data_IF_950107421054
#
_entry.id   IF_950107421054
#
_cell.length_a   1.000
_cell.length_b   1.000
_cell.length_c   1.000
_cell.angle_alpha   90.00
_cell.angle_beta   90.00
_cell.angle_gamma   90.00
#
_symmetry.space_group_name_H-M   'P 1'
#
loop_
_entity.id
_entity.type
_entity.pdbx_description
1 polymer ?
#
# COMPACT_ATOMS: atom_id res chain seq x y z
N UNK A 1 -1.46 1.68 -28.99
CA UNK A 1 -0.58 2.72 -27.64
C UNK A 1 -0.90 3.91 -28.17
N UNK A 2 -1.70 4.69 -27.53
CA UNK A 2 -1.53 6.40 -28.39
C UNK A 2 -0.09 7.21 -28.36
N UNK A 3 0.07 7.92 -28.50
CA UNK A 3 1.67 8.33 -28.78
C UNK A 3 1.41 9.26 -27.55
N UNK A 4 2.73 10.21 -26.76
CA UNK A 4 2.79 11.05 -26.03
C UNK A 4 1.97 11.96 -26.70
N UNK A 5 2.38 12.82 -27.74
CA UNK A 5 1.13 13.76 -28.79
C UNK A 5 -0.26 14.08 -28.67
N UNK A 6 -0.47 12.81 -28.51
CA UNK A 6 -2.32 12.46 -28.98
C UNK A 6 -2.93 12.20 -27.10
N UNK A 7 -2.00 11.58 -26.43
CA UNK A 7 -2.36 11.54 -25.23
C UNK A 7 -2.15 13.53 -24.50
N UNK A 8 -1.39 14.26 -25.17
CA UNK A 8 -1.80 15.62 -24.48
C UNK A 8 -2.83 16.56 -25.66
N UNK A 9 -3.39 15.98 -26.29
CA UNK A 9 -3.81 16.55 -27.27
C UNK A 9 -5.54 16.13 -26.79
N UNK A 10 -5.86 14.92 -26.24
CA UNK A 10 -6.46 14.66 -25.79
C UNK A 10 -6.70 14.28 -23.94
N UNK A 11 -6.01 15.02 -23.37
CA UNK A 11 -6.20 15.59 -21.97
C UNK A 11 -7.43 16.11 -21.34
N UNK A 12 -8.09 15.54 -20.71
CA UNK A 12 -9.44 16.42 -20.65
C UNK A 12 -9.73 16.13 -18.59
N UNK A 13 -9.00 16.75 -18.00
CA UNK A 13 -9.31 16.86 -16.37
C UNK A 13 -10.54 16.45 -15.70
N UNK A 14 -11.52 17.20 -16.26
CA UNK A 14 -12.91 16.79 -15.92
C UNK A 14 -13.68 15.34 -16.66
N UNK A 15 -13.01 15.33 -17.75
CA UNK A 15 -13.21 13.97 -18.38
C UNK A 15 -12.90 12.59 -17.65
N UNK A 16 -11.72 12.94 -17.36
CA UNK A 16 -10.50 11.83 -16.50
C UNK A 16 -11.23 11.68 -15.17
N UNK A 17 -11.71 12.64 -14.44
CA UNK A 17 -12.64 12.37 -13.03
C UNK A 17 -13.72 11.76 -13.42
N UNK A 18 -14.66 12.23 -14.45
CA UNK A 18 -15.60 11.30 -14.35
C UNK A 18 -15.78 9.82 -15.00
N UNK A 19 -14.80 9.67 -15.82
CA UNK A 19 -14.35 8.09 -16.24
C UNK A 19 -13.49 7.32 -15.25
N UNK A 20 -12.73 8.02 -14.45
CA UNK A 20 -11.79 7.04 -13.65
C UNK A 20 -12.78 7.09 -11.98
N UNK A 21 -13.50 7.97 -11.61
CA UNK A 21 -13.77 8.12 -10.55
C UNK A 21 -14.94 7.91 -10.11
N UNK A 22 -15.64 6.94 -9.31
CA UNK A 22 -16.78 6.89 -8.63
C UNK A 22 -17.09 8.08 -7.63
N UNK A 23 -16.39 8.85 -6.78
CA UNK A 23 -16.39 10.11 -6.71
C UNK A 23 -16.44 11.01 -6.93
N UNK A 24 -16.91 12.45 -6.51
CA UNK A 24 -16.56 13.49 -7.34
C UNK A 24 -16.15 14.38 -6.43
N UNK A 25 -15.50 15.68 -6.89
CA UNK A 25 -14.67 16.72 -6.09
C UNK A 25 -14.98 17.30 -4.69
N UNK A 26 -15.86 16.97 -4.52
CA UNK A 26 -16.80 17.37 -2.72
C UNK A 26 -17.39 16.25 -2.28
N UNK A 27 -17.26 14.76 -3.12
CA UNK A 27 -17.86 13.92 -2.01
C UNK A 27 -16.78 12.68 -2.61
N UNK A 28 -15.92 12.19 -2.40
CA UNK A 28 -15.03 11.39 -2.47
C UNK A 28 -14.31 10.47 -1.48
N UNK A 29 -14.18 8.57 -0.97
CA UNK A 29 -13.89 7.97 -0.49
C UNK A 29 -12.43 7.20 -0.81
N UNK A 30 -11.18 7.21 -0.35
CA UNK A 30 -10.10 6.37 -0.85
C UNK A 30 -10.21 5.03 -0.81
N UNK A 31 -11.12 4.40 0.12
CA UNK A 31 -11.41 2.76 0.31
C UNK A 31 -12.81 2.48 -0.88
N UNK A 32 -13.66 3.34 -1.17
CA UNK A 32 -14.36 3.54 -2.15
C UNK A 32 -13.98 2.98 -3.21
N UNK A 33 -12.74 3.90 -3.62
CA UNK A 33 -12.02 3.90 -4.80
C UNK A 33 -11.08 2.96 -5.01
N UNK A 34 -10.56 2.37 -4.20
CA UNK A 34 -9.66 1.12 -3.97
C UNK A 34 -10.32 -0.57 -3.74
N UNK A 35 -11.35 -0.31 -3.29
CA UNK A 35 -11.65 -1.30 -2.60
C UNK A 35 -13.48 -1.63 -2.90
N UNK A 36 -14.55 -1.03 -2.56
CA UNK A 36 -15.42 -1.12 -2.39
C UNK A 36 -15.93 -1.46 -3.98
N UNK A 37 -15.83 -0.34 -5.55
CA UNK A 37 -16.06 -0.25 -5.98
C UNK A 37 -16.51 -1.47 -6.76
N UNK A 38 -15.23 -2.39 -6.61
CA UNK A 38 -14.66 -3.91 -7.03
C UNK A 38 -15.14 -4.95 -6.25
N UNK A 39 -16.19 -4.93 -4.92
CA UNK A 39 -16.77 -5.47 -4.25
C UNK A 39 -17.83 -6.44 -5.49
N UNK A 40 -18.47 -7.46 -5.44
CA UNK A 40 -19.03 -8.55 -6.45
C UNK A 40 -18.80 -9.24 -7.13
N UNK A 41 -17.34 -8.68 -7.83
CA UNK A 41 -16.60 -9.03 -8.98
C UNK A 41 -15.64 -10.39 -8.55
N UNK A 42 -15.64 -10.51 -7.18
CA UNK A 42 -14.81 -12.03 -7.10
C UNK A 42 -13.41 -11.64 -7.32
N UNK A 43 -12.95 -10.51 -7.33
CA UNK A 43 -11.57 -10.65 -7.98
C UNK A 43 -10.69 -10.76 -6.34
N UNK A 44 -9.26 -11.11 -6.60
CA UNK A 44 -8.62 -11.30 -5.77
C UNK A 44 -7.54 -10.15 -5.71
N UNK A 45 -7.83 -8.98 -4.51
CA UNK A 45 -7.31 -7.72 -4.66
C UNK A 45 -5.74 -8.20 -3.44
N UNK A 46 -5.55 -8.63 -2.73
CA UNK A 46 -4.23 -9.32 -1.99
C UNK A 46 -3.73 -10.85 -2.09
N UNK A 47 -2.91 -11.27 -2.50
CA UNK A 47 -2.09 -12.52 -2.35
C UNK A 47 -1.16 -12.03 -1.77
N UNK A 48 -0.90 -13.01 -0.42
CA UNK A 48 -0.05 -12.61 0.58
C UNK A 48 1.24 -14.04 0.70
N UNK A 49 2.29 -13.56 0.84
CA UNK A 49 3.24 -14.56 1.54
C UNK A 49 3.97 -14.62 3.03
N UNK A 50 3.74 -15.97 3.57
CA UNK A 50 3.98 -15.41 4.99
C UNK A 50 5.10 -15.61 5.04
N UNK A 51 5.94 -15.25 6.60
CA UNK A 51 7.46 -15.87 6.79
C UNK A 51 7.74 -17.23 6.75
N UNK A 52 6.83 -18.14 6.92
CA UNK A 52 6.49 -19.53 7.08
C UNK A 52 6.53 -19.67 5.80
N UNK A 53 6.18 -19.08 4.49
CA UNK A 53 5.85 -20.01 3.34
C UNK A 53 4.54 -20.13 3.00
N UNK A 54 3.82 -19.77 4.22
CA UNK A 54 2.10 -20.11 3.97
C UNK A 54 2.02 -18.84 2.80
N UNK A 55 0.86 -19.00 1.91
CA UNK A 55 -0.06 -18.25 0.80
C UNK A 55 -1.29 -17.99 1.34
N UNK A 56 -1.82 -16.71 1.41
CA UNK A 56 -3.25 -16.47 1.56
C UNK A 56 -3.53 -15.56 0.24
N UNK A 57 -4.57 -15.61 0.09
CA UNK A 57 -5.31 -14.81 -0.62
C UNK A 57 -6.54 -13.90 -0.75
N UNK A 58 -6.50 -13.07 -0.58
CA UNK A 58 -8.50 -11.94 -0.17
C UNK A 58 -8.59 -11.32 -1.34
N UNK A 59 -9.94 -11.72 -1.59
CA UNK A 59 -10.67 -11.07 -2.04
C UNK A 59 -11.18 -9.60 -1.98
N UNK A 60 -11.62 -8.98 -3.27
CA UNK A 60 -12.37 -6.90 -2.64
C UNK A 60 -13.14 -7.62 -1.49
N UNK A 61 -14.34 -8.55 -1.82
CA UNK A 61 -15.16 -8.67 -0.72
C UNK A 61 -15.10 -9.23 0.67
N UNK A 62 -13.99 -9.91 0.87
CA UNK A 62 -13.46 -9.47 2.27
C UNK A 62 -12.65 -9.36 2.92
N UNK A 63 -11.83 -8.26 1.99
CA UNK A 63 -11.37 -7.13 2.37
C UNK A 63 -12.08 -6.03 3.08
N UNK A 64 -13.19 -6.15 2.15
CA UNK A 64 -14.16 -4.92 2.27
C UNK A 64 -15.08 -5.51 3.51
N UNK A 65 -15.33 -6.52 3.96
CA UNK A 65 -15.80 -7.18 5.63
C UNK A 65 -14.78 -6.83 6.77
N UNK A 66 -13.51 -6.66 6.11
CA UNK A 66 -12.23 -7.06 7.54
C UNK A 66 -11.98 -5.95 7.69
N UNK A 67 -11.72 -4.62 6.78
CA UNK A 67 -12.05 -3.31 6.80
C UNK A 67 -13.06 -2.63 7.08
N UNK A 68 -14.28 -3.53 7.08
CA UNK A 68 -16.04 -2.58 7.81
C UNK A 68 -15.80 -2.85 9.39
N UNK A 69 -15.30 -4.43 9.78
CA UNK A 69 -15.10 -4.58 11.28
C UNK A 69 -14.50 -3.91 11.91
N UNK A 70 -12.82 -3.84 11.28
CA UNK A 70 -12.04 -2.94 12.26
C UNK A 70 -12.59 -1.03 12.00
N UNK A 71 -13.38 -0.62 11.15
CA UNK A 71 -13.68 0.67 10.98
C UNK A 71 -14.61 1.04 12.36
N UNK A 72 -15.61 -0.07 11.99
CA UNK A 72 -16.19 0.13 12.94
C UNK A 72 -16.28 0.35 14.76
N UNK A 73 -14.72 -0.34 14.93
CA UNK A 73 -13.77 -0.87 15.97
C UNK A 73 -13.09 0.85 16.35
N UNK A 74 -12.37 1.15 15.14
CA UNK A 74 -11.99 2.73 14.96
C UNK A 74 -12.93 3.80 15.50
N UNK A 75 -14.65 3.80 15.07
CA UNK A 75 -15.15 4.50 15.17
C UNK A 75 -15.60 4.44 16.90
N UNK A 76 -15.82 3.26 17.20
CA UNK A 76 -16.33 2.77 18.74
C UNK A 76 -14.83 3.40 20.02
N UNK A 77 -13.35 3.84 19.26
CA UNK A 77 -12.47 4.28 19.98
C UNK A 77 -12.16 6.02 19.49
N UNK A 78 -13.80 6.70 19.80
CA UNK A 78 -13.95 7.64 18.98
C UNK A 78 -12.70 8.50 17.66
N UNK A 79 -12.40 7.13 16.79
CA UNK A 79 -11.79 8.49 15.56
C UNK A 79 -12.81 8.75 14.95
N UNK A 80 -12.46 10.04 14.02
CA UNK A 80 -13.37 10.66 13.26
C UNK A 80 -12.66 10.95 11.94
N UNK A 81 -13.53 11.58 11.30
CA UNK A 81 -13.00 12.06 9.90
C UNK A 81 -12.17 13.16 9.94
N UNK A 82 -10.70 12.95 9.04
CA UNK A 82 -9.51 13.87 9.72
C UNK A 82 -8.55 13.42 10.97
N UNK A 83 -9.10 12.41 11.23
CA UNK A 83 -7.86 11.82 12.41
C UNK A 83 -6.68 11.00 11.95
N UNK A 84 -5.65 11.09 12.09
CA UNK A 84 -4.69 10.22 11.76
C UNK A 84 -4.22 8.96 12.92
N UNK A 85 -4.52 8.15 11.96
CA UNK A 85 -4.20 6.56 12.07
C UNK A 85 -2.87 5.88 11.80
N UNK A 86 -2.18 5.61 12.42
CA UNK A 86 -0.58 5.11 11.87
C UNK A 86 -0.70 3.31 11.91
N UNK A 87 -0.29 2.96 10.64
CA UNK A 87 0.25 1.73 10.57
C UNK A 87 1.73 1.09 11.06
N UNK A 88 2.10 0.42 11.91
CA UNK A 88 3.52 0.40 12.42
C UNK A 88 3.91 -1.18 12.12
N UNK A 89 3.40 -2.13 10.77
CA UNK A 89 3.31 -2.96 10.14
C UNK A 89 4.13 -3.91 9.06
N UNK A 90 4.17 -4.93 9.37
CA UNK A 90 5.58 -5.55 8.14
C UNK A 90 3.95 -5.50 6.96
N UNK A 91 4.31 -6.26 5.67
CA UNK A 91 4.01 -6.41 4.54
C UNK A 91 2.74 -7.99 4.62
N UNK A 92 1.79 -7.39 5.85
CA UNK A 92 0.71 -8.43 6.05
C UNK A 92 -0.40 -8.07 6.05
N UNK A 93 -1.90 -9.38 5.62
CA UNK A 93 -2.87 -8.87 5.53
C UNK A 93 -3.59 -7.43 6.23
N UNK A 94 -2.86 -7.56 7.42
CA UNK A 94 -3.32 -6.27 8.73
C UNK A 94 -3.08 -5.18 8.53
N UNK A 95 -1.67 -4.97 7.52
CA UNK A 95 -1.33 -3.54 7.34
C UNK A 95 -2.59 -2.85 5.78
N UNK A 96 -2.74 -3.93 5.16
CA UNK A 96 -3.79 -3.58 4.05
C UNK A 96 -5.36 -3.68 5.07
N UNK A 97 -5.63 -3.73 5.67
CA UNK A 97 -6.93 -3.85 6.56
C UNK A 97 -7.06 -2.79 6.96
N UNK A 98 -5.90 -2.31 8.01
CA UNK A 98 -5.82 -1.27 8.57
C UNK A 98 -5.41 0.06 7.90
N UNK A 99 -5.21 -0.09 6.25
CA UNK A 99 -5.22 1.00 5.60
C UNK A 99 -6.94 1.09 4.87
N UNK A 100 -7.25 0.48 4.58
CA UNK A 100 -8.70 0.51 3.74
C UNK A 100 -9.87 0.76 5.52
N UNK A 101 -9.67 0.34 5.90
CA UNK A 101 -10.61 0.80 7.57
C UNK A 101 -9.90 2.17 7.75
N UNK A 102 -8.74 2.63 7.84
CA UNK A 102 -8.86 4.22 7.65
C UNK A 102 -9.27 4.93 6.51
N UNK A 103 -9.28 4.54 5.87
CA UNK A 103 -9.80 5.62 4.51
C UNK A 103 -11.53 5.22 4.99
N UNK A 104 -12.13 4.28 5.08
CA UNK A 104 -13.37 3.63 5.15
C UNK A 104 -14.23 4.73 5.78
N UNK A 105 -13.85 5.47 7.09
CA UNK A 105 -13.83 5.96 7.60
C UNK A 105 -13.77 7.80 7.83
N UNK A 106 -12.97 7.94 6.28
CA UNK A 106 -12.68 9.37 5.98
C UNK A 106 -11.27 9.65 7.30
N UNK A 107 -10.81 9.01 8.09
CA UNK A 107 -9.20 9.13 8.64
C UNK A 107 -8.04 9.04 7.56
N UNK A 108 -6.93 9.88 7.79
CA UNK A 108 -5.52 10.16 7.41
C UNK A 108 -5.22 9.04 8.11
N UNK A 109 -4.58 7.91 6.86
CA UNK A 109 -3.36 6.76 7.03
C UNK A 109 -1.85 7.06 7.30
N UNK A 110 -0.83 7.02 8.60
CA UNK A 110 0.19 7.40 8.35
C UNK A 110 0.82 6.43 8.24
N UNK A 111 2.00 5.69 7.24
CA UNK A 111 2.53 4.66 6.94
C UNK A 111 3.75 4.81 8.50
N UNK A 112 4.36 4.01 8.99
CA UNK A 112 5.55 3.97 9.69
C UNK A 112 6.38 2.68 9.47
N UNK A 113 7.26 2.83 8.62
CA UNK A 113 8.30 2.03 8.16
C UNK A 113 8.79 1.11 9.18
N UNK A 114 8.97 -0.02 9.72
CA UNK A 114 8.85 -0.91 10.47
C UNK A 114 10.55 -0.75 11.12
N UNK A 115 11.24 -0.64 10.20
CA UNK A 115 12.79 -0.16 10.26
C UNK A 115 13.04 1.00 11.65
N UNK A 116 12.18 1.78 11.55
CA UNK A 116 12.44 2.55 12.21
C UNK A 116 12.39 3.11 13.62
N UNK A 117 13.67 3.34 14.78
CA UNK A 117 13.50 3.49 15.64
C UNK A 117 12.78 4.24 16.90
N UNK A 118 12.30 4.16 17.94
CA UNK A 118 11.57 4.37 18.60
C UNK A 118 11.31 6.15 18.58
N UNK A 119 12.25 6.67 18.30
CA UNK A 119 12.91 8.44 18.36
C UNK A 119 11.92 8.74 17.30
N UNK A 120 12.12 7.85 16.12
CA UNK A 120 11.70 8.33 14.68
C UNK A 120 10.38 8.32 14.65
N UNK A 121 9.77 7.17 15.24
CA UNK A 121 8.52 7.16 15.48
C UNK A 121 7.51 8.22 15.97
N UNK A 122 8.41 8.34 17.39
CA UNK A 122 7.73 9.81 17.96
C UNK A 122 7.59 10.85 17.34
N UNK A 123 9.06 11.47 16.94
CA UNK A 123 8.25 12.98 15.87
C UNK A 123 7.67 12.41 15.19
N UNK A 124 7.20 11.32 14.00
CA UNK A 124 6.15 11.36 13.26
C UNK A 124 4.48 11.28 13.90
N UNK A 125 4.68 10.84 14.70
CA UNK A 125 3.17 10.18 15.44
C UNK A 125 3.01 11.78 16.03
N UNK A 126 3.85 12.38 17.04
CA UNK A 126 3.76 13.44 17.87
C UNK A 126 3.31 14.34 16.20
N UNK A 127 4.28 15.03 15.34
CA UNK A 127 4.10 16.04 14.37
C UNK A 127 2.52 15.46 14.02
N UNK A 128 1.78 14.60 13.27
CA UNK A 128 0.89 14.03 12.79
C UNK A 128 -0.60 14.24 13.78
N UNK A 129 -0.02 14.31 15.15
CA UNK A 129 -1.02 14.22 15.91
C UNK A 129 -1.88 12.89 15.97
N UNK A 130 -1.28 11.86 16.02
CA UNK A 130 -1.56 10.41 15.90
C UNK A 130 -2.66 9.80 16.93
N UNK A 131 -4.11 9.06 16.77
CA UNK A 131 -4.49 9.13 17.70
C UNK A 131 -4.74 7.46 18.09
N UNK A 132 -4.14 6.54 16.69
CA UNK A 132 -4.17 5.45 17.18
C UNK A 132 -3.40 4.54 16.51
N UNK A 133 -2.66 3.62 16.60
CA UNK A 133 -1.51 3.01 15.96
C UNK A 133 -1.60 1.44 16.25
N UNK A 134 -1.71 0.80 14.35
CA UNK A 134 -2.11 -0.44 14.95
C UNK A 134 -0.31 -0.90 14.16
N UNK A 135 -0.07 -2.49 14.90
CA UNK A 135 1.24 -2.43 15.51
C UNK A 135 1.36 -4.42 15.24
N UNK A 136 2.06 -4.67 15.75
CA UNK A 136 2.02 -6.44 15.66
C UNK A 136 3.30 -6.59 17.03
N UNK A 137 3.28 -7.92 17.30
CA UNK A 137 4.27 -8.21 18.70
C UNK A 137 5.46 -8.07 18.59
N UNK A 138 6.13 -7.82 17.00
CA UNK A 138 7.25 -7.73 16.83
C UNK A 138 7.56 -5.95 17.18
N UNK A 139 6.99 -5.23 16.60
CA UNK A 139 7.14 -3.79 16.48
C UNK A 139 6.99 -3.07 17.81
N UNK A 140 5.76 -3.93 18.76
CA UNK A 140 5.00 -3.26 20.09
C UNK A 140 5.97 -2.80 20.97
N UNK A 141 7.41 -2.98 21.16
CA UNK A 141 8.27 -2.65 22.16
C UNK A 141 8.58 -1.26 21.56
N UNK A 142 8.50 -0.61 20.33
CA UNK A 142 9.02 0.57 20.00
C UNK A 142 8.34 1.38 20.35
N UNK A 143 6.76 1.28 21.26
CA UNK A 143 5.72 1.91 21.45
C UNK A 143 5.63 2.17 23.09
N UNK A 144 6.47 1.82 23.93
CA UNK A 144 6.32 1.46 25.12
C UNK A 144 6.39 2.64 25.87
N UNK A 145 7.50 3.68 25.61
CA UNK A 145 7.83 5.07 25.83
C UNK A 145 7.07 5.82 25.43
N UNK A 146 6.33 5.52 23.91
CA UNK A 146 5.31 6.50 23.13
C UNK A 146 4.29 6.87 24.03
N UNK A 147 3.78 8.47 23.66
CA UNK A 147 2.28 8.84 24.27
C UNK A 147 1.17 8.16 22.92
N UNK A 148 0.70 7.19 22.92
CA UNK A 148 -0.03 7.00 22.04
C UNK A 148 -1.30 6.33 23.08
N UNK A 149 -2.68 7.28 21.78
CA UNK A 149 -4.22 7.14 22.77
C UNK A 149 -4.50 5.33 23.16
N UNK A 150 -4.25 4.97 21.71
CA UNK A 150 -4.85 3.50 21.38
C UNK A 150 -3.73 3.35 20.59
N UNK A 151 -3.49 1.88 21.08
CA UNK A 151 -2.73 0.67 20.48
C UNK A 151 -3.36 -0.84 20.18
N UNK A 152 -2.93 -1.16 19.18
CA UNK A 152 -3.79 -2.47 18.46
C UNK A 152 -2.73 -2.72 18.02
N UNK A 153 -3.10 -4.13 18.78
CA UNK A 153 -1.88 -5.00 18.60
C UNK A 153 -2.39 -6.53 17.60
N UNK A 154 -1.46 -6.97 15.99
CA UNK A 154 -1.95 -8.25 16.06
C UNK A 154 -0.77 -8.71 16.53
N UNK A 155 -1.67 -10.19 17.68
CA UNK A 155 -0.93 -10.34 18.77
C UNK A 155 -0.94 -11.70 18.36
N UNK A 156 0.08 -12.49 18.30
CA UNK A 156 0.18 -14.00 17.87
C UNK A 156 0.58 -14.55 18.90
N UNK A 157 1.71 -14.17 20.21
CA UNK A 157 2.44 -14.87 21.00
C UNK A 157 2.58 -14.12 22.26
N UNK A 158 2.79 -15.38 23.11
CA UNK A 158 2.78 -14.12 24.66
C UNK A 158 1.25 -13.48 25.44
N UNK A 159 1.69 -12.37 25.98
CA UNK A 159 0.84 -12.07 27.22
C UNK A 159 0.74 -10.30 26.00
N UNK A 160 -0.37 -10.00 25.77
CA UNK A 160 -1.03 -8.89 25.44
C UNK A 160 -0.67 -7.56 26.28
N UNK A 161 0.08 -6.49 26.06
CA UNK A 161 -0.28 -5.41 27.05
C UNK A 161 -1.68 -5.09 27.49
N UNK A 162 -0.94 -4.33 28.92
CA UNK A 162 -2.54 -4.26 29.59
C UNK A 162 -3.54 -3.05 29.08
N UNK A 163 -2.83 -2.54 28.32
CA UNK A 163 -4.05 -1.48 27.54
C UNK A 163 -4.02 -1.26 26.03
N UNK A 164 -3.14 -2.50 25.68
CA UNK A 164 -3.60 -2.72 24.18
C UNK A 164 -4.31 -3.56 23.57
N UNK A 165 -5.57 -3.10 21.96
CA UNK A 165 -6.50 -3.95 22.25
C UNK A 165 -5.47 -4.98 20.98
N UNK A 166 -6.36 -6.71 21.23
CA UNK A 166 -5.58 -7.69 20.05
C UNK A 166 -6.85 -6.93 18.91
N UNK A 167 -6.24 -7.17 17.49
CA UNK A 167 -6.52 -6.97 16.55
C UNK A 167 -7.64 -7.69 16.23
N UNK A 168 -7.38 -8.65 15.94
CA UNK A 168 -8.69 -10.30 15.83
C UNK A 168 -9.71 -10.36 16.83
N UNK A 169 -9.47 -10.23 17.79
CA UNK A 169 -10.38 -9.98 18.79
C UNK A 169 -11.29 -8.62 18.65
N UNK A 170 -10.50 -7.63 18.12
CA UNK A 170 -11.85 -6.56 18.04
C UNK A 170 -12.32 -6.86 17.01
N UNK A 171 -11.76 -7.41 15.75
CA UNK A 171 -13.06 -7.19 14.64
C UNK A 171 -14.09 -8.62 14.65
N UNK A 172 -14.12 -9.51 16.02
CA UNK A 172 -14.75 -10.29 16.12
C UNK A 172 -16.41 -9.63 16.40
N UNK A 173 -15.99 -8.63 17.44
CA UNK A 173 -17.04 -7.38 17.98
C UNK A 173 -17.67 -6.61 17.07
N UNK A 174 -17.26 -6.64 16.01
CA UNK A 174 -18.22 -5.64 15.20
C UNK A 174 -18.73 -6.36 13.43
N UNK A 175 -19.94 -4.77 13.36
CA UNK A 175 -20.26 -5.36 11.98
C UNK A 175 -19.26 -5.05 11.19
N UNK A 176 -19.66 -5.68 9.56
CA UNK A 176 -18.63 -5.44 8.48
C UNK A 176 -19.23 -4.60 8.19
N UNK A 177 -21.10 -3.98 8.40
CA UNK A 177 -21.15 -2.60 8.00
C UNK A 177 -20.90 -1.60 8.38
N UNK A 178 -20.15 -0.62 7.45
CA UNK A 178 -19.85 0.54 7.82
C UNK A 178 -19.71 0.94 6.98
N UNK A 179 -20.80 2.56 6.39
CA UNK A 179 -20.83 3.26 5.33
C UNK A 179 -19.56 4.25 5.56
N UNK A 180 -18.84 4.41 4.10
CA UNK A 180 -18.19 5.41 3.97
C UNK A 180 -18.22 6.79 4.29
N UNK A 181 -17.23 7.24 4.81
CA UNK A 181 -17.05 9.05 4.67
C UNK A 181 -16.72 9.52 3.83
N UNK A 182 -17.57 9.99 2.95
CA UNK A 182 -16.88 11.07 1.68
C UNK A 182 -16.49 12.52 2.94
N UNK A 183 -15.06 12.85 1.51
CA UNK A 183 -14.66 13.75 1.84
C UNK A 183 -14.30 14.62 0.65
N UNK A 184 -13.81 16.10 0.58
CA UNK A 184 -13.79 16.76 -0.75
C UNK A 184 -12.92 16.52 -0.90
N UNK A 185 -11.97 16.52 -2.45
CA UNK A 185 -11.39 16.35 -2.87
C UNK A 185 -9.53 16.99 -2.69
N UNK A 186 -9.75 18.33 -1.59
CA UNK A 186 -8.59 18.68 -1.12
C UNK A 186 -8.28 18.15 0.43
N UNK A 187 -9.18 17.36 0.87
CA UNK A 187 -9.15 17.10 2.50
C UNK A 187 -7.60 15.65 2.07
N UNK A 188 -7.02 15.63 3.15
CA UNK A 188 -5.88 14.50 3.32
C UNK A 188 -6.26 13.53 3.35
N UNK A 189 -5.60 12.20 2.87
CA UNK A 189 -6.16 10.92 3.28
C UNK A 189 -4.52 10.01 3.63
N UNK A 190 -3.59 10.69 3.60
CA UNK A 190 -2.51 9.85 3.50
C UNK A 190 -1.18 11.19 4.47
N UNK A 191 -0.37 10.67 5.32
CA UNK A 191 0.34 11.38 6.10
C UNK A 191 1.65 10.85 5.76
N UNK A 192 2.44 11.32 4.61
CA UNK A 192 3.94 11.07 4.72
C UNK A 192 4.92 11.96 5.16
N UNK A 193 6.09 10.94 5.56
CA UNK A 193 7.15 11.89 6.11
C UNK A 193 8.23 11.96 4.79
N UNK A 194 8.85 13.15 5.08
CA UNK A 194 10.21 13.11 3.83
C UNK A 194 11.44 13.05 4.77
N UNK A 195 12.31 12.76 4.04
CA UNK A 195 14.01 12.84 5.19
C UNK A 195 14.31 14.82 4.70
N UNK A 196 13.95 15.54 5.70
CA UNK A 196 14.47 17.19 5.55
C UNK A 196 15.82 16.78 5.47
N UNK A 197 15.89 17.99 4.74
CA UNK A 197 16.97 18.77 4.56
C UNK A 197 18.19 18.98 5.86
N UNK A 198 17.20 19.01 7.35
CA UNK A 198 17.43 19.76 8.19
C UNK A 198 17.69 18.53 9.27
N UNK A 199 17.42 17.38 9.10
CA UNK A 199 17.83 16.23 10.31
C UNK A 199 16.36 15.77 10.75
N UNK A 200 15.62 16.30 10.73
CA UNK A 200 13.93 15.79 11.26
C UNK A 200 12.97 16.13 10.23
N UNK A 201 12.25 14.54 9.88
CA UNK A 201 11.75 14.38 9.09
C UNK A 201 10.56 15.00 8.82
N UNK A 202 10.09 16.10 7.00
CA UNK A 202 8.77 16.84 7.48
C UNK A 202 7.70 16.14 7.10
N UNK A 203 6.71 16.11 7.65
CA UNK A 203 5.39 15.56 7.45
C UNK A 203 4.48 16.37 6.04
N UNK A 204 4.13 15.22 5.24
CA UNK A 204 3.85 16.01 3.67
C UNK A 204 2.09 14.66 3.79
N UNK A 205 1.08 16.30 3.60
CA UNK A 205 0.07 15.75 3.56
C UNK A 205 -0.57 15.51 2.14
N UNK A 206 -1.28 14.33 2.06
CA UNK A 206 -1.20 14.11 0.25
C UNK A 206 -2.89 14.28 0.19
N UNK A 207 -3.56 14.80 -0.57
CA UNK A 207 -5.09 15.02 -0.76
C UNK A 207 -5.73 13.83 -1.54
N UNK A 208 -6.98 14.08 -1.19
CA UNK A 208 -7.87 12.37 -2.36
C UNK A 208 -7.52 12.88 -4.09
N UNK A 209 -7.09 13.87 -3.78
CA UNK A 209 -7.08 13.93 -5.84
C UNK A 209 -5.72 13.09 -6.17
N UNK A 210 -5.13 13.02 -5.30
CA UNK A 210 -3.26 12.55 -5.76
C UNK A 210 -4.35 11.27 -6.12
N UNK A 211 -5.11 10.81 -6.05
CA UNK A 211 -5.86 9.37 -6.98
C UNK A 211 -5.63 9.06 -7.81
N UNK A 212 -6.07 10.10 -8.40
CA UNK A 212 -6.40 10.49 -10.19
C UNK A 212 -4.43 10.61 -10.80
N UNK A 213 -3.75 10.89 -9.95
CA UNK A 213 -2.01 10.85 -10.14
C UNK A 213 -1.53 9.52 -10.29
N UNK A 214 -2.30 9.11 -9.32
CA UNK A 214 -1.39 7.65 -9.05
C UNK A 214 -2.39 6.74 -9.77
N UNK A 215 -3.78 6.62 -10.36
CA UNK A 215 -4.44 6.13 -11.49
C UNK A 215 -3.68 6.34 -13.00
N UNK A 216 -3.58 7.42 -12.98
CA UNK A 216 -2.37 8.10 -13.98
C UNK A 216 -1.25 7.46 -14.58
N UNK A 217 -0.50 7.63 -13.51
CA UNK A 217 0.73 6.97 -13.58
C UNK A 217 0.58 5.04 -13.68
N UNK A 218 0.19 4.44 -12.89
CA UNK A 218 0.05 2.86 -13.22
C UNK A 218 -0.62 3.07 -14.85
N UNK A 219 -1.30 4.05 -15.26
CA UNK A 219 -1.89 3.12 -16.22
C UNK A 219 -0.91 3.79 -17.80
N UNK A 220 -0.07 5.02 -17.28
CA UNK A 220 0.12 5.75 -18.93
C UNK A 220 2.09 5.57 -18.58
N UNK A 221 2.77 4.85 -17.18
CA UNK A 221 4.15 5.30 -16.70
C UNK A 221 4.30 3.63 -16.54
N UNK A 222 3.66 2.97 -15.56
CA UNK A 222 3.77 1.35 -15.38
C UNK A 222 3.26 0.80 -16.53
N UNK A 223 2.29 0.80 -17.54
CA UNK A 223 1.87 0.11 -18.17
C UNK A 223 0.93 -0.65 -17.72
N UNK A 224 0.33 -0.61 -16.63
CA UNK A 224 -0.63 -1.59 -16.17
C UNK A 224 -1.67 -1.96 -16.66
N UNK A 225 -2.20 -3.40 -17.23
CA UNK A 225 -3.14 -3.89 -17.79
C UNK A 225 -3.56 -4.94 -17.02
N UNK A 226 -5.30 -4.69 -17.66
CA UNK A 226 -6.02 -5.78 -16.64
C UNK A 226 -5.62 -7.40 -16.73
N UNK A 227 -4.64 -7.67 -17.50
CA UNK A 227 -4.39 -9.10 -17.97
C UNK A 227 -3.34 -9.47 -16.84
N UNK A 228 -2.50 -8.22 -16.45
CA UNK A 228 -1.22 -8.63 -15.42
C UNK A 228 -1.32 -8.72 -14.20
N UNK A 229 -0.57 -9.76 -13.75
CA UNK A 229 0.29 -9.72 -12.00
C UNK A 229 1.16 -8.78 -12.24
N UNK A 230 0.16 -8.28 -11.17
CA UNK A 230 1.44 -7.17 -10.52
C UNK A 230 2.01 -7.10 -9.30
N UNK A 231 3.41 -6.81 -9.29
CA UNK A 231 4.30 -6.50 -8.26
C UNK A 231 5.05 -5.88 -8.12
N UNK A 232 5.34 -4.99 -6.74
CA UNK A 232 5.71 -3.73 -6.44
C UNK A 232 6.75 -4.16 -4.89
N UNK A 233 8.03 -3.85 -5.59
CA UNK A 233 8.86 -4.40 -4.46
C UNK A 233 9.25 -3.32 -3.00
N UNK A 234 8.55 -2.46 -3.55
CA UNK A 234 9.10 -1.37 -2.72
C UNK A 234 7.70 -1.59 -1.55
N UNK A 235 8.84 -1.06 0.01
CA UNK A 235 8.07 -1.34 1.01
C UNK A 235 6.86 -0.15 1.16
N UNK A 236 5.85 -0.58 1.75
CA UNK A 236 4.62 0.18 1.73
C UNK A 236 4.76 1.62 3.23
N UNK A 237 5.76 1.25 3.81
CA UNK A 237 6.30 2.43 4.78
C UNK A 237 6.69 3.76 4.19
N UNK A 238 7.00 3.82 2.45
CA UNK A 238 7.43 4.76 1.99
C UNK A 238 6.67 4.95 1.06
N UNK A 239 6.79 6.12 0.72
CA UNK A 239 6.03 7.20 -0.74
C UNK A 239 5.26 6.00 -2.28
N UNK A 240 6.37 5.23 -2.63
CA UNK A 240 6.78 4.13 -3.62
C UNK A 240 6.19 3.14 -3.45
N UNK A 241 6.41 2.51 -2.33
CA UNK A 241 5.44 0.88 -2.37
C UNK A 241 3.97 1.67 -1.36
N UNK A 242 3.60 2.75 -0.97
CA UNK A 242 2.57 3.14 -0.97
C UNK A 242 1.64 3.45 -1.98
N UNK A 243 1.91 4.77 -2.56
CA UNK A 243 1.35 5.02 -4.03
C UNK A 243 0.94 3.93 -5.22
N UNK A 244 2.04 3.46 -5.37
CA UNK A 244 1.85 2.49 -6.54
C UNK A 244 2.51 1.31 -6.23
N UNK A 245 2.30 0.42 -5.10
CA UNK A 245 2.09 -0.52 -4.91
C UNK A 245 1.03 -1.07 -4.08
N UNK A 246 0.19 -0.25 -3.38
CA UNK A 246 -1.27 -0.20 -2.71
C UNK A 246 -2.10 0.24 -3.61
N UNK A 247 -1.88 1.87 -2.99
CA UNK A 247 -3.25 2.65 -3.96
C UNK A 247 -3.64 2.82 -5.00
N UNK A 248 -2.41 3.16 -6.07
CA UNK A 248 -2.24 3.20 -7.37
C UNK A 248 -3.15 1.79 -7.98
N UNK A 249 -2.57 0.66 -8.07
CA UNK A 249 -3.23 -0.74 -8.63
C UNK A 249 -4.59 -1.46 -7.99
N UNK A 250 -4.90 -1.10 -6.23
CA UNK A 250 -6.33 -1.42 -6.04
C UNK A 250 -7.13 0.01 -6.46
N UNK A 251 -6.76 0.88 -6.79
CA UNK A 251 -7.60 1.96 -7.62
C UNK A 251 -7.91 1.71 -8.62
N UNK A 252 -6.81 0.68 -9.25
CA UNK A 252 -7.73 0.03 -11.20
C UNK A 252 -7.97 -1.32 -10.58
N UNK A 253 -8.56 -1.80 -9.71
CA UNK A 253 -9.07 -3.07 -9.55
C UNK A 253 -8.26 -3.92 -9.82
N UNK A 254 -6.73 -4.13 -9.50
CA UNK A 254 -5.84 -5.20 -9.46
C UNK A 254 -5.23 -5.56 -8.16
N UNK A 255 -5.38 -6.50 -8.19
CA UNK A 255 -4.85 -7.50 -6.72
C UNK A 255 -2.73 -7.18 -7.10
N UNK A 256 -2.53 -7.21 -5.48
CA UNK A 256 -1.54 -6.87 -5.51
C UNK A 256 -0.92 -8.02 -4.56
N UNK A 257 0.71 -8.39 -4.69
CA UNK A 257 1.52 -9.16 -3.93
C UNK A 257 2.01 -8.27 -2.99
N UNK A 258 2.33 -8.98 -1.64
CA UNK A 258 2.53 -8.74 -0.42
C UNK A 258 3.96 -10.05 0.05
N UNK A 259 5.04 -10.03 -0.09
CA UNK A 259 5.79 -10.55 0.60
C UNK A 259 6.08 -10.28 1.79
N UNK A 260 5.73 -11.13 2.91
CA UNK A 260 6.38 -10.45 4.50
C UNK A 260 8.14 -10.93 4.61
N UNK A 261 8.57 -11.54 4.00
CA UNK A 261 9.75 -11.98 4.50
C UNK A 261 10.58 -10.75 3.93
N UNK A 262 12.18 -10.53 4.47
CA UNK A 262 12.83 -9.79 4.07
C UNK A 262 13.38 -10.01 2.06
N UNK A 263 13.53 -8.88 1.91
CA UNK A 263 13.69 -9.17 0.27
C UNK A 263 15.19 -9.91 0.25
N UNK A 264 14.85 -10.96 -0.68
CA UNK A 264 15.90 -11.72 -1.24
C UNK A 264 15.47 -12.29 -2.69
N UNK A 265 16.50 -11.90 -3.24
CA UNK A 265 16.61 -12.37 -4.84
C UNK A 265 16.00 -13.73 -5.09
N UNK A 266 16.41 -15.07 -4.57
CA UNK A 266 16.29 -16.03 -5.29
C UNK A 266 14.72 -16.30 -4.48
N UNK A 267 14.24 -15.94 -3.76
CA UNK A 267 12.99 -15.68 -3.19
C UNK A 267 11.98 -14.96 -4.13
N UNK A 268 12.44 -13.61 -4.48
CA UNK A 268 12.23 -13.29 -5.60
C UNK A 268 11.74 -13.15 -6.69
N UNK A 269 12.76 -14.61 -6.95
CA UNK A 269 12.63 -15.11 -7.95
C UNK A 269 11.55 -16.00 -8.32
N UNK A 270 11.52 -17.17 -7.28
CA UNK A 270 10.18 -17.82 -6.92
C UNK A 270 9.04 -17.00 -7.10
N UNK A 271 9.07 -16.10 -6.41
CA UNK A 271 7.90 -15.47 -6.56
C UNK A 271 7.34 -15.05 -7.69
N UNK A 272 8.13 -14.48 -8.50
CA UNK A 272 7.98 -14.26 -10.23
C UNK A 272 7.72 -15.47 -11.11
N UNK A 273 8.08 -16.21 -10.67
CA UNK A 273 7.62 -17.48 -11.22
C UNK A 273 6.60 -18.07 -11.01
N UNK A 274 5.99 -18.35 -10.07
CA UNK A 274 5.10 -18.81 -8.83
C UNK A 274 3.49 -18.12 -9.42
N UNK A 275 3.97 -17.09 -8.73
CA UNK A 275 2.72 -15.76 -9.73
C UNK A 275 2.63 -15.55 -11.30
N UNK A 276 3.58 -15.91 -11.80
CA UNK A 276 4.05 -15.25 -13.52
C UNK A 276 3.97 -13.74 -13.05
N UNK A 277 3.82 -13.10 -12.49
CA UNK A 277 4.39 -11.34 -12.47
C UNK A 277 4.89 -11.27 -13.80
N UNK A 278 3.95 -10.31 -14.25
CA UNK A 278 4.19 -9.92 -15.61
C UNK A 278 4.61 -7.98 -15.85
N UNK A 279 4.05 -7.51 -14.71
CA UNK A 279 4.73 -6.38 -14.63
C UNK A 279 5.21 -5.77 -13.08
N UNK A 280 6.07 -5.80 -13.00
CA UNK A 280 7.67 -5.59 -11.83
C UNK A 280 7.80 -4.76 -11.41
N UNK A 281 7.22 -3.67 -10.17
CA UNK A 281 8.01 -2.47 -9.96
C UNK A 281 8.59 -2.23 -9.03
N UNK A 282 9.91 -2.11 -8.84
CA UNK A 282 11.03 -1.85 -7.72
C UNK A 282 11.80 -0.35 -7.65
N UNK A 283 12.67 -0.44 -6.65
CA UNK A 283 13.54 0.66 -6.79
C UNK A 283 14.89 0.08 -7.12
N UNK A 284 15.66 0.92 -7.50
CA UNK A 284 17.02 0.50 -8.39
C UNK A 284 18.28 -0.24 -7.42
N UNK A 285 17.93 0.41 -6.58
CA UNK A 285 18.91 -0.78 -5.26
C UNK A 285 18.42 -2.33 -5.57
N UNK A 286 17.26 -2.61 -5.44
CA UNK A 286 16.45 -3.87 -6.22
C UNK A 286 16.91 -4.45 -6.90
N UNK A 287 16.69 -3.90 -8.26
CA UNK A 287 17.26 -4.12 -9.81
C UNK A 287 18.59 -4.27 -9.90
N UNK A 288 19.38 -3.56 -8.89
CA UNK A 288 21.26 -3.38 -8.81
C UNK A 288 21.30 -5.08 -8.27
N UNK A 289 20.41 -5.48 -7.31
CA UNK A 289 20.79 -6.55 -6.66
C UNK A 289 20.34 -7.51 -7.50
N UNK A 290 18.81 -7.62 -8.66
CA UNK A 290 18.86 -8.90 -9.38
C UNK A 290 19.84 -8.74 -10.32
N UNK A 291 20.48 -7.90 -11.25
CA UNK A 291 21.66 -7.75 -12.03
C UNK A 291 22.95 -8.41 -11.37
N UNK A 292 23.58 -8.41 -10.26
CA UNK A 292 24.03 -9.39 -9.53
C UNK A 292 24.44 -10.72 -9.44
N UNK A 293 22.90 -11.12 -9.94
CA UNK A 293 22.37 -12.47 -9.93
C UNK A 293 22.08 -12.97 -11.38
N UNK A 294 22.47 -12.24 -11.95
CA UNK A 294 21.46 -12.45 -13.51
C UNK A 294 21.42 -13.88 -14.13
N UNK A 295 22.28 -14.49 -13.82
CA UNK A 295 22.59 -15.90 -13.62
C UNK A 295 21.29 -16.59 -13.55
N UNK A 296 20.70 -16.25 -12.25
CA UNK A 296 19.88 -17.47 -12.01
C UNK A 296 18.50 -16.78 -12.52
N UNK A 297 18.36 -15.97 -13.60
CA UNK A 297 17.18 -15.48 -13.91
C UNK A 297 17.23 -16.51 -15.69
N UNK A 298 16.18 -17.59 -15.20
CA UNK A 298 15.96 -18.40 -16.68
C UNK A 298 15.04 -17.85 -17.46
N UNK A 299 15.33 -18.52 -18.51
CA UNK A 299 14.25 -18.17 -19.92
C UNK A 299 12.63 -17.96 -19.64
N UNK A 300 12.34 -18.98 -18.64
CA UNK A 300 10.62 -19.16 -18.03
C UNK A 300 10.21 -17.38 -17.66
N UNK A 301 11.09 -16.93 -16.58
CA UNK A 301 10.57 -15.61 -16.09
C UNK A 301 10.09 -14.65 -17.94
N UNK A 302 10.95 -14.84 -18.77
CA UNK A 302 11.25 -14.16 -19.69
C UNK A 302 9.59 -14.22 -20.59
N UNK A 303 9.34 -15.56 -20.68
CA UNK A 303 7.42 -15.21 -21.33
C UNK A 303 6.59 -14.91 -20.83
N UNK A 304 6.27 -14.22 -19.23
CA UNK A 304 5.98 -13.55 -18.50
C UNK A 304 6.09 -12.37 -17.89
N UNK A 305 7.19 -11.90 -17.73
CA UNK A 305 7.47 -10.25 -17.31
C UNK A 305 7.72 -9.64 -18.28
N UNK A 306 6.64 -9.00 -18.77
CA UNK A 306 6.73 -7.67 -19.99
C UNK A 306 6.99 -6.13 -19.57
N UNK A 307 6.79 -5.94 -17.94
CA UNK A 307 7.52 -4.84 -17.82
C UNK A 307 7.59 -4.72 -16.57
N UNK A 308 8.98 -4.08 -16.34
CA UNK A 308 9.73 -3.51 -15.41
C UNK A 308 9.84 -1.82 -15.20
N UNK A 309 9.33 -1.52 -14.02
CA UNK A 309 9.73 -0.08 -14.24
C UNK A 309 9.95 0.32 -12.55
N UNK A 310 11.15 1.16 -12.49
CA UNK A 310 11.68 1.94 -11.48
C UNK A 310 11.83 3.14 -10.87
N UNK A 311 11.86 3.59 -9.71
CA UNK A 311 11.44 4.94 -9.64
C UNK A 311 12.60 5.62 -8.15
N UNK A 312 12.59 6.40 -7.92
CA UNK A 312 13.15 6.76 -6.81
C UNK A 312 14.26 7.55 -6.97
N UNK A 313 15.28 6.90 -7.44
CA UNK A 313 16.99 6.95 -7.67
C UNK A 313 17.19 6.66 -9.20
N UNK A 314 18.61 7.32 -9.77
CA UNK A 314 18.78 6.59 -11.11
C UNK A 314 19.07 5.18 -10.89
N UNK A 315 18.73 4.95 -12.42
CA UNK A 315 19.02 3.25 -12.84
C UNK A 315 20.01 3.19 -13.60
N UNK A 316 21.26 2.47 -13.27
CA UNK A 316 22.14 2.25 -14.32
C UNK A 316 21.71 2.38 -15.75
N UNK A 317 22.37 2.09 -16.60
CA UNK A 317 22.25 1.68 -18.07
C UNK A 317 22.37 0.49 -18.48
N UNK A 318 24.34 -0.35 -17.53
CA UNK A 318 23.78 -1.64 -17.66
C UNK A 318 22.62 -2.31 -17.11
N UNK A 319 21.64 -1.72 -16.48
CA UNK A 319 20.70 -3.03 -15.61
C UNK A 319 19.79 -2.67 -16.46
N UNK A 320 19.40 -1.59 -17.00
CA UNK A 320 18.45 -1.11 -18.40
C UNK A 320 18.45 -2.19 -19.25
N UNK A 321 19.74 -1.98 -19.95
CA UNK A 321 20.26 -2.85 -20.96
C UNK A 321 19.79 -4.34 -20.72
N UNK A 322 20.11 -4.82 -19.40
CA UNK A 322 19.97 -6.01 -19.14
C UNK A 322 18.62 -6.57 -19.66
N UNK A 323 17.39 -5.83 -18.88
CA UNK A 323 16.10 -5.96 -18.68
C UNK A 323 15.74 -6.11 -20.25
N UNK A 324 16.01 -5.37 -20.85
CA UNK A 324 16.01 -4.81 -22.24
C UNK A 324 16.55 -5.99 -23.19
N UNK A 325 17.61 -6.64 -22.78
CA UNK A 325 17.57 -7.83 -23.73
C UNK A 325 17.29 -8.37 -23.48
N UNK A 326 17.15 -9.30 -22.24
CA UNK A 326 16.94 -10.45 -21.72
C UNK A 326 15.19 -10.55 -21.57
N UNK A 327 14.40 -9.10 -21.63
CA UNK A 327 13.07 -9.38 -22.03
C UNK A 327 12.30 -9.61 -23.43
N UNK A 328 12.89 -9.16 -24.55
CA UNK A 328 13.20 -9.10 -25.63
C UNK A 328 12.93 -10.76 -26.27
#
# INVERSE_FOLDING_TARGET
>A
MKTLAEAYQQFDLTRLIEEQLVGHPQAINAYVECCERYVGKYKTALIWEGKNGQAEHYTFEQLAELSGKLANFFKAQGIQAGDCIAGLLPRTPELLITILATWRIGAIYQPLFTAFEAKSIDHRITTAQTKLIVTNDEQRPKLNTLNVPVIVTVHQTGLLSEHDFDFWQSLQRYSEQCEPVNRSFDDDFLMMFTSGTTGLAKSVPVPLKAILAFKGYMTHAVDLREEDMFWNLADPGWAYGLYYGITGPLSLGHGIIMDERSFNVDQAIELIKKYKVSNLTGSPTAFRMFFGFKEKFDPSIKQHLRVVSSAGEPLTPEVVNWFKQDLE
#
